data_IF_449347308773
#
_entry.id   IF_449347308773
#
_cell.length_a   1.000
_cell.length_b   1.000
_cell.length_c   1.000
_cell.angle_alpha   90.00
_cell.angle_beta   90.00
_cell.angle_gamma   90.00
#
_symmetry.space_group_name_H-M   'P 1'
#
loop_
_entity.id
_entity.type
_entity.pdbx_description
1 polymer ?
#
# COMPACT_ATOMS: atom_id res chain seq x y z
N UNK A 1 -25.28 -19.88 83.36
CA UNK A 1 -23.74 -20.55 83.10
C UNK A 1 -23.17 -20.16 83.64
N UNK A 2 -22.23 -20.19 84.73
CA UNK A 2 -21.09 -19.54 85.18
C UNK A 2 -20.42 -20.84 84.80
N UNK A 3 -19.18 -20.38 83.31
CA UNK A 3 -18.21 -21.33 82.93
C UNK A 3 -16.98 -20.58 84.25
N UNK A 4 -16.30 -22.05 84.53
CA UNK A 4 -14.87 -21.72 85.31
C UNK A 4 -14.08 -21.52 84.82
N UNK A 5 -13.13 -20.81 85.09
CA UNK A 5 -11.90 -20.33 84.97
C UNK A 5 -11.12 -21.03 83.76
N UNK A 6 -10.54 -22.17 83.98
CA UNK A 6 -10.12 -23.68 82.84
C UNK A 6 -11.08 -23.62 81.62
N UNK A 7 -12.34 -23.34 82.02
CA UNK A 7 -13.34 -23.27 80.69
C UNK A 7 -13.45 -22.31 79.90
N UNK A 8 -13.29 -21.43 80.21
CA UNK A 8 -12.84 -19.41 79.68
C UNK A 8 -11.85 -19.75 78.71
N UNK A 9 -10.56 -20.24 79.63
CA UNK A 9 -9.52 -20.20 79.12
C UNK A 9 -9.07 -22.05 77.91
N UNK A 10 -10.02 -22.48 77.77
CA UNK A 10 -9.91 -23.78 76.94
C UNK A 10 -11.23 -23.20 75.60
N UNK A 11 -12.16 -21.84 76.25
CA UNK A 11 -12.89 -21.62 74.48
C UNK A 11 -12.18 -20.15 74.03
N UNK A 12 -11.21 -19.66 74.96
CA UNK A 12 -10.52 -18.09 74.10
C UNK A 12 -9.24 -19.26 72.87
N UNK A 13 -8.56 -20.72 73.60
CA UNK A 13 -7.54 -20.86 72.88
C UNK A 13 -8.32 -21.60 71.36
N UNK A 14 -9.49 -22.45 71.62
CA UNK A 14 -10.24 -22.96 70.59
C UNK A 14 -10.76 -21.96 69.63
N UNK A 15 -10.85 -20.73 69.86
CA UNK A 15 -11.43 -19.22 69.53
C UNK A 15 -10.10 -19.00 68.74
N UNK A 16 -8.90 -18.89 69.09
CA UNK A 16 -7.59 -18.34 68.86
C UNK A 16 -7.02 -19.31 67.14
N UNK A 17 -7.54 -20.30 68.10
CA UNK A 17 -7.12 -21.40 66.67
C UNK A 17 -7.62 -21.97 65.39
N UNK A 18 -9.27 -21.91 66.12
CA UNK A 18 -10.15 -21.36 64.42
C UNK A 18 -10.34 -20.32 63.81
N UNK A 19 -9.42 -19.27 64.29
CA UNK A 19 -9.19 -18.20 63.35
C UNK A 19 -7.54 -18.17 62.87
N UNK A 20 -7.04 -18.40 63.10
CA UNK A 20 -5.80 -19.17 62.30
C UNK A 20 -5.94 -20.07 61.50
N UNK A 21 -6.62 -21.14 61.40
CA UNK A 21 -7.33 -21.74 60.35
C UNK A 21 -7.96 -21.58 59.65
N UNK A 22 -8.67 -20.54 59.40
CA UNK A 22 -9.40 -19.68 58.99
C UNK A 22 -8.48 -18.70 58.10
N UNK A 23 -7.82 -18.11 58.41
CA UNK A 23 -6.78 -17.33 57.96
C UNK A 23 -5.85 -18.10 57.48
N UNK A 24 -5.11 -19.01 57.48
CA UNK A 24 -4.63 -19.85 57.00
C UNK A 24 -4.72 -19.81 55.70
N UNK A 25 -6.08 -21.13 55.99
CA UNK A 25 -6.82 -21.17 54.87
C UNK A 25 -6.66 -20.52 53.77
N UNK A 26 -7.97 -19.24 53.99
CA UNK A 26 -7.51 -17.92 53.38
C UNK A 26 -6.54 -17.84 52.30
N UNK A 27 -5.57 -17.94 53.54
CA UNK A 27 -4.16 -17.05 52.92
C UNK A 27 -3.03 -18.43 52.00
N UNK A 28 -3.52 -19.75 51.94
CA UNK A 28 -3.10 -20.82 51.21
C UNK A 28 -4.74 -20.89 49.85
N UNK A 29 -5.79 -20.48 49.63
CA UNK A 29 -6.57 -20.10 48.35
C UNK A 29 -5.85 -18.87 48.06
N UNK A 30 -5.84 -17.93 48.56
CA UNK A 30 -5.19 -16.60 47.84
C UNK A 30 -3.77 -17.20 47.01
N UNK A 31 -2.74 -17.90 48.10
CA UNK A 31 -1.28 -18.25 47.21
C UNK A 31 -1.61 -18.93 46.22
N UNK A 32 -2.86 -20.06 45.85
CA UNK A 32 -2.92 -20.61 44.71
C UNK A 32 -3.53 -19.73 43.58
N UNK A 33 -4.48 -18.88 44.21
CA UNK A 33 -4.85 -18.01 43.43
C UNK A 33 -4.00 -17.02 42.37
N UNK A 34 -2.90 -16.77 43.55
CA UNK A 34 -1.82 -15.80 42.71
C UNK A 34 -0.84 -16.36 41.90
N UNK A 35 -0.50 -18.26 42.52
CA UNK A 35 -0.12 -18.53 41.47
C UNK A 35 -0.22 -19.01 39.76
N UNK A 36 -1.74 -19.13 39.90
CA UNK A 36 -2.69 -19.39 38.90
C UNK A 36 -2.53 -18.38 38.08
N UNK A 37 -2.85 -17.10 38.77
CA UNK A 37 -2.80 -15.68 37.61
C UNK A 37 -1.43 -15.45 37.17
N UNK A 38 0.20 -16.00 37.92
CA UNK A 38 1.12 -15.57 37.14
C UNK A 38 1.37 -16.54 36.49
N UNK A 39 1.01 -17.76 36.27
CA UNK A 39 0.72 -18.90 35.45
C UNK A 39 0.71 -18.54 34.38
N UNK A 40 -0.78 -17.75 34.08
CA UNK A 40 -1.58 -17.24 33.24
C UNK A 40 -0.91 -16.19 32.43
N UNK A 41 -0.24 -15.43 32.95
CA UNK A 41 0.49 -14.27 33.01
C UNK A 41 1.94 -14.88 31.71
N UNK A 42 2.47 -15.66 32.33
CA UNK A 42 4.27 -16.30 32.13
C UNK A 42 3.90 -16.99 30.82
N UNK A 43 2.82 -17.95 30.60
CA UNK A 43 2.46 -19.00 29.91
C UNK A 43 1.43 -18.66 28.70
N UNK A 44 0.69 -17.13 28.52
CA UNK A 44 -0.27 -16.96 27.90
C UNK A 44 -0.20 -15.69 27.50
N UNK A 45 -0.52 -14.66 28.69
CA UNK A 45 -0.24 -13.39 28.03
C UNK A 45 0.71 -12.70 27.55
N UNK A 46 1.95 -13.02 28.27
CA UNK A 46 2.99 -12.08 28.25
C UNK A 46 3.42 -12.45 26.26
N UNK A 47 3.51 -14.47 26.03
CA UNK A 47 3.96 -15.17 24.85
C UNK A 47 2.71 -14.51 23.88
N UNK A 48 1.63 -14.05 23.97
CA UNK A 48 0.47 -13.98 23.26
C UNK A 48 0.67 -12.07 22.60
N UNK A 49 1.32 -11.62 23.63
CA UNK A 49 1.65 -10.39 23.55
C UNK A 49 2.77 -9.88 22.56
N UNK A 50 3.69 -10.30 23.25
CA UNK A 50 4.97 -10.20 22.22
C UNK A 50 4.51 -10.91 20.88
N UNK A 51 3.72 -12.11 20.70
CA UNK A 51 3.95 -12.21 18.70
C UNK A 51 3.04 -11.32 18.38
N UNK A 52 1.58 -10.72 19.31
CA UNK A 52 0.95 -9.73 18.68
C UNK A 52 2.17 -8.69 18.22
N UNK A 53 2.91 -8.10 19.08
CA UNK A 53 3.75 -6.87 18.81
C UNK A 53 4.40 -7.44 17.65
N UNK A 54 5.18 -8.26 17.19
CA UNK A 54 5.71 -9.09 16.14
C UNK A 54 5.08 -8.88 14.72
N UNK A 55 3.43 -9.78 14.98
CA UNK A 55 2.63 -9.28 13.78
C UNK A 55 2.16 -7.53 13.47
N UNK A 56 2.46 -6.79 14.38
CA UNK A 56 1.87 -5.72 14.15
C UNK A 56 3.20 -4.72 13.28
N UNK A 57 4.81 -5.25 13.93
CA UNK A 57 5.61 -4.63 13.16
C UNK A 57 5.60 -5.30 11.87
N UNK A 58 5.30 -6.63 11.31
CA UNK A 58 5.38 -6.93 10.18
C UNK A 58 4.48 -6.13 9.22
N UNK A 59 3.32 -6.17 9.80
CA UNK A 59 2.24 -5.17 9.31
C UNK A 59 2.78 -3.59 8.94
N UNK A 60 2.82 -3.29 9.69
CA UNK A 60 3.67 -1.67 9.96
C UNK A 60 4.93 -1.43 8.64
N UNK A 61 5.72 -2.80 8.31
CA UNK A 61 6.87 -3.06 7.55
C UNK A 61 6.10 -3.02 6.05
N UNK A 62 5.05 -3.79 5.93
CA UNK A 62 4.11 -4.50 4.76
C UNK A 62 3.73 -2.90 4.33
N UNK A 63 3.18 -2.33 5.15
CA UNK A 63 2.76 -0.86 4.80
C UNK A 63 3.34 0.24 4.59
N UNK A 64 4.59 0.49 5.18
CA UNK A 64 5.63 0.99 4.41
C UNK A 64 6.11 0.69 3.04
N UNK A 65 6.54 -0.88 2.73
CA UNK A 65 6.55 -0.95 1.31
C UNK A 65 5.26 -0.62 0.14
N UNK A 66 4.24 -1.39 0.62
CA UNK A 66 3.17 -0.59 -0.04
C UNK A 66 2.88 0.85 -0.38
N UNK A 67 3.50 1.64 0.76
CA UNK A 67 3.53 3.21 0.66
C UNK A 67 4.82 3.64 -0.41
N UNK A 68 5.72 2.76 -0.32
CA UNK A 68 6.95 3.08 -0.95
C UNK A 68 6.83 2.78 -2.50
N UNK A 69 5.58 1.92 -2.65
CA UNK A 69 5.24 1.74 -4.15
C UNK A 69 5.18 2.93 -5.04
N UNK A 70 4.03 3.56 -4.14
CA UNK A 70 3.56 5.59 -4.92
C UNK A 70 4.51 5.71 -5.63
N UNK A 71 6.00 6.04 -5.02
CA UNK A 71 6.99 7.04 -5.58
C UNK A 71 7.94 6.12 -6.58
N UNK A 72 7.59 4.88 -7.03
CA UNK A 72 8.62 4.26 -7.70
C UNK A 72 8.56 4.53 -9.54
N UNK A 73 9.75 4.73 -10.14
CA UNK A 73 9.32 5.36 -11.23
C UNK A 73 9.97 4.24 -12.47
N UNK A 74 10.27 2.93 -12.11
CA UNK A 74 10.41 2.07 -12.82
C UNK A 74 10.37 0.58 -12.22
N UNK A 75 10.49 -0.29 -12.76
CA UNK A 75 10.06 -1.45 -12.84
C UNK A 75 10.98 -2.06 -11.57
N UNK A 76 12.28 -1.79 -12.49
CA UNK A 76 13.68 -2.48 -11.54
C UNK A 76 13.24 -1.76 -9.76
N UNK A 77 12.61 -0.73 -9.79
CA UNK A 77 12.63 0.03 -8.00
C UNK A 77 11.30 -0.76 -7.65
N UNK A 78 10.23 -1.17 -8.28
CA UNK A 78 9.11 -2.01 -7.27
C UNK A 78 9.37 -3.44 -7.54
N UNK A 79 10.54 -3.96 -8.48
CA UNK A 79 10.79 -5.41 -8.33
C UNK A 79 11.39 -5.90 -6.63
N UNK A 80 12.12 -5.17 -5.79
CA UNK A 80 12.43 -5.16 -4.39
C UNK A 80 11.48 -5.13 -3.52
N UNK A 81 10.49 -4.03 -4.03
CA UNK A 81 9.65 -3.85 -3.44
C UNK A 81 8.46 -4.77 -2.88
N UNK A 82 8.00 -5.88 -4.27
CA UNK A 82 7.26 -6.65 -4.32
C UNK A 82 7.87 -8.00 -3.52
N UNK A 83 9.27 -8.17 -3.53
CA UNK A 83 9.53 -9.66 -2.97
C UNK A 83 9.90 -9.09 -1.58
N UNK A 84 10.09 -7.61 -0.76
CA UNK A 84 10.01 -7.18 0.45
C UNK A 84 8.21 -7.65 0.79
N UNK A 85 7.53 -7.21 0.09
CA UNK A 85 5.90 -7.06 0.65
C UNK A 85 5.84 -9.12 0.87
N UNK A 86 6.19 -10.02 -0.36
CA UNK A 86 6.43 -11.45 0.09
C UNK A 86 7.02 -12.18 1.05
N UNK A 87 8.28 -11.43 1.82
CA UNK A 87 8.74 -12.18 2.48
C UNK A 87 8.07 -11.22 4.28
N UNK A 88 7.40 -10.02 4.05
CA UNK A 88 6.95 -9.54 5.40
C UNK A 88 5.44 -10.67 5.49
N UNK A 89 4.84 -11.06 4.12
CA UNK A 89 3.73 -12.27 4.14
C UNK A 89 3.95 -13.24 5.22
N UNK A 90 5.26 -14.07 4.39
CA UNK A 90 5.66 -15.26 4.82
C UNK A 90 6.03 -15.24 6.56
N UNK A 91 6.44 -14.25 7.11
CA UNK A 91 6.84 -13.86 8.34
C UNK A 91 5.78 -13.67 9.38
N UNK A 92 4.73 -12.71 8.76
CA UNK A 92 3.46 -12.62 9.10
C UNK A 92 2.69 -14.28 9.56
N UNK A 93 2.45 -14.63 8.19
CA UNK A 93 2.22 -15.77 8.16
C UNK A 93 2.82 -17.07 9.52
N UNK A 94 3.83 -16.80 9.47
CA UNK A 94 4.59 -18.01 10.43
C UNK A 94 4.72 -17.16 11.76
N UNK A 95 4.48 -15.92 12.21
CA UNK A 95 4.10 -15.48 13.85
C UNK A 95 2.73 -15.48 14.19
N UNK A 96 1.47 -15.84 13.00
CA UNK A 96 0.06 -15.91 13.19
C UNK A 96 -0.13 -17.35 13.90
N UNK A 97 0.54 -18.64 12.88
CA UNK A 97 0.88 -19.54 13.37
C UNK A 97 0.62 -19.76 14.72
N UNK A 98 1.81 -19.42 14.84
CA UNK A 98 3.24 -19.10 16.42
C UNK A 98 1.95 -18.66 17.75
N UNK A 99 1.33 -17.80 17.19
CA UNK A 99 0.27 -16.86 17.81
C UNK A 99 -1.20 -17.53 18.06
N UNK A 100 -1.36 -18.47 17.21
CA UNK A 100 -2.29 -19.55 17.29
C UNK A 100 -2.08 -20.53 18.11
N UNK A 101 -1.12 -21.03 18.26
CA UNK A 101 -0.59 -22.20 19.01
C UNK A 101 -0.44 -21.78 20.62
N UNK A 102 -0.19 -20.00 20.80
CA UNK A 102 0.04 -19.83 22.26
C UNK A 102 -1.69 -19.97 22.69
N UNK A 103 -2.26 -19.44 22.23
CA UNK A 103 -4.00 -18.86 22.59
C UNK A 103 -5.05 -20.18 21.75
N UNK A 104 -4.38 -21.17 21.56
CA UNK A 104 -5.19 -22.19 21.08
C UNK A 104 -6.11 -22.58 22.39
N UNK A 105 -6.18 -22.89 23.48
CA UNK A 105 -7.01 -22.88 24.86
C UNK A 105 -7.46 -21.73 25.33
N UNK A 106 -7.47 -20.69 24.80
CA UNK A 106 -8.39 -19.77 25.49
C UNK A 106 -9.58 -18.77 24.70
N UNK A 107 -10.41 -19.27 24.34
CA UNK A 107 -11.40 -18.95 22.91
C UNK A 107 -11.32 -17.76 22.90
N UNK A 108 -11.26 -16.25 23.52
CA UNK A 108 -11.59 -15.09 23.50
C UNK A 108 -10.65 -14.69 22.77
N UNK A 109 -9.30 -15.02 23.29
CA UNK A 109 -8.04 -14.37 22.28
C UNK A 109 -7.79 -15.47 21.04
N UNK A 110 -8.38 -16.63 20.80
CA UNK A 110 -8.19 -17.40 19.91
C UNK A 110 -9.54 -16.77 19.13
N UNK A 111 -10.68 -15.98 19.03
CA UNK A 111 -11.23 -15.49 17.95
C UNK A 111 -10.66 -14.34 17.75
N UNK A 112 -10.25 -13.34 18.81
CA UNK A 112 -9.38 -12.36 18.26
C UNK A 112 -8.27 -12.26 17.25
N UNK A 113 -7.67 -13.31 17.51
CA UNK A 113 -6.37 -13.68 16.69
C UNK A 113 -7.17 -14.17 15.13
N UNK A 114 -7.84 -14.64 15.21
CA UNK A 114 -8.93 -15.11 13.54
C UNK A 114 -9.05 -13.82 13.38
N UNK A 115 -9.87 -12.88 14.21
CA UNK A 115 -10.39 -11.41 13.34
C UNK A 115 -8.67 -10.62 13.16
N UNK A 116 -7.84 -11.03 13.73
CA UNK A 116 -6.37 -10.36 13.24
C UNK A 116 -6.14 -10.56 11.81
N UNK A 117 -5.90 -12.18 11.70
CA UNK A 117 -5.80 -12.72 10.58
C UNK A 117 -6.88 -12.28 8.92
N UNK A 118 -8.12 -12.14 9.32
CA UNK A 118 -9.12 -11.87 8.39
C UNK A 118 -9.22 -10.26 7.83
N UNK A 119 -8.70 -9.47 8.88
CA UNK A 119 -7.94 -8.13 8.18
C UNK A 119 -6.90 -8.00 7.78
N UNK A 120 -6.01 -8.60 8.01
CA UNK A 120 -4.67 -9.19 7.66
C UNK A 120 -4.91 -9.51 6.44
N UNK A 121 -5.46 -10.45 5.98
CA UNK A 121 -5.96 -10.83 4.36
C UNK A 121 -6.46 -10.07 3.79
N UNK A 122 -7.52 -9.16 3.86
CA UNK A 122 -8.32 -8.12 3.32
C UNK A 122 -7.16 -7.08 3.00
N UNK A 123 -6.30 -6.91 3.64
CA UNK A 123 -5.00 -5.17 3.98
C UNK A 123 -4.07 -6.27 2.41
N UNK A 124 -3.55 -7.53 2.81
CA UNK A 124 -2.69 -8.18 1.80
C UNK A 124 -3.21 -7.89 0.26
N UNK A 125 -4.60 -8.31 0.05
CA UNK A 125 -4.93 -8.25 -0.88
C UNK A 125 -5.41 -6.73 -1.24
N UNK A 126 -5.43 -6.03 -0.96
CA UNK A 126 -5.02 -4.04 -1.44
C UNK A 126 -3.81 -3.85 -1.69
N UNK A 127 -2.88 -4.52 -0.61
CA UNK A 127 -1.71 -4.45 -1.01
C UNK A 127 -1.14 -5.20 -2.77
N UNK A 128 -1.65 -6.20 -2.77
CA UNK A 128 -1.25 -7.06 -3.95
C UNK A 128 -2.22 -6.65 -5.11
N UNK A 129 -2.76 -5.49 -4.70
CA UNK A 129 -3.54 -4.89 -6.22
C UNK A 129 -3.16 -3.87 -6.59
N UNK A 130 -2.68 -3.24 -5.61
CA UNK A 130 -2.20 -1.44 -5.39
C UNK A 130 -0.54 -2.28 -6.32
N UNK A 131 0.47 -3.00 -5.64
CA UNK A 131 1.35 -3.70 -6.70
C UNK A 131 1.08 -3.78 -8.23
N UNK A 132 -0.10 -4.59 -8.45
CA UNK A 132 -0.29 -5.07 -9.71
C UNK A 132 -0.83 -4.11 -10.37
N UNK A 133 -1.73 -2.93 -10.13
CA UNK A 133 -1.43 -1.95 -10.85
C UNK A 133 -0.40 -0.58 -10.81
N UNK A 134 0.38 -0.51 -9.69
CA UNK A 134 1.60 0.49 -10.38
C UNK A 134 2.12 -0.38 -11.41
N UNK A 135 2.60 -2.20 -11.30
CA UNK A 135 2.90 -2.20 -12.73
C UNK A 135 2.59 -2.30 -13.90
N UNK A 136 1.52 -2.26 -13.87
CA UNK A 136 0.28 -1.86 -15.10
C UNK A 136 1.03 -0.53 -15.57
N UNK A 137 0.87 0.19 -14.28
CA UNK A 137 0.96 1.89 -14.83
C UNK A 137 2.11 2.45 -15.08
N UNK A 138 3.10 1.41 -14.58
CA UNK A 138 4.93 1.25 -15.01
C UNK A 138 4.85 1.39 -16.83
N UNK A 139 4.25 -0.13 -16.93
CA UNK A 139 4.44 -0.81 -18.20
C UNK A 139 3.73 0.56 -19.47
N UNK A 140 2.89 0.90 -18.38
CA UNK A 140 1.64 1.71 -20.16
C UNK A 140 2.82 3.01 -19.96
N UNK A 141 3.51 3.52 -19.07
CA UNK A 141 4.40 4.79 -19.13
C UNK A 141 5.52 4.42 -20.09
N UNK A 142 5.93 3.21 -19.89
CA UNK A 142 7.37 3.38 -20.80
C UNK A 142 6.62 2.83 -22.53
N UNK A 143 5.54 2.68 -22.37
CA UNK A 143 5.13 2.36 -23.84
C UNK A 143 4.38 4.13 -24.31
N UNK A 144 4.09 4.81 -23.76
CA UNK A 144 3.62 5.27 -23.78
C UNK A 144 4.85 6.45 -24.41
N UNK A 145 5.65 6.57 -23.15
CA UNK A 145 6.90 7.35 -24.08
C UNK A 145 7.81 6.61 -25.16
N UNK A 146 8.03 5.26 -25.73
CA UNK A 146 8.41 5.07 -26.58
C UNK A 146 7.34 5.54 -27.85
N UNK A 147 6.02 5.31 -27.65
CA UNK A 147 5.12 5.80 -28.84
C UNK A 147 5.40 7.74 -29.62
N UNK A 148 5.54 8.48 -28.54
CA UNK A 148 6.25 9.86 -27.92
C UNK A 148 7.10 9.97 -28.73
N UNK A 149 8.70 9.19 -28.56
CA UNK A 149 9.89 9.26 -29.41
C UNK A 149 9.60 8.72 -30.90
N UNK A 150 8.62 7.94 -31.33
CA UNK A 150 8.03 7.82 -32.72
C UNK A 150 7.51 8.97 -33.31
N UNK A 151 6.92 9.45 -32.24
CA UNK A 151 5.66 11.22 -33.05
C UNK A 151 6.91 11.82 -33.09
N UNK A 152 7.66 12.33 -32.20
CA UNK A 152 9.28 13.01 -32.49
C UNK A 152 10.37 13.18 -33.74
N UNK A 153 10.09 11.96 -33.59
CA UNK A 153 10.59 11.53 -35.20
C UNK A 153 9.91 11.65 -36.43
N UNK A 154 8.59 11.32 -36.53
CA UNK A 154 8.29 11.50 -37.47
C UNK A 154 7.85 12.88 -37.78
N UNK A 155 7.50 13.87 -36.83
CA UNK A 155 7.45 14.93 -36.80
C UNK A 155 8.90 16.31 -37.44
N UNK A 156 9.91 15.72 -36.99
CA UNK A 156 11.12 16.12 -37.32
C UNK A 156 11.76 15.72 -38.49
N UNK A 157 10.95 14.44 -39.19
CA UNK A 157 11.07 14.19 -40.27
C UNK A 157 10.19 14.84 -41.69
N UNK A 158 8.75 14.98 -40.71
CA UNK A 158 7.73 15.92 -41.73
C UNK A 158 8.61 17.25 -41.48
N UNK A 159 9.08 18.08 -40.97
CA UNK A 159 8.61 19.38 -40.56
C UNK A 159 9.84 19.36 -41.77
N UNK A 160 11.25 18.33 -41.74
CA UNK A 160 12.37 18.64 -42.55
C UNK A 160 11.63 18.98 -44.24
N UNK A 161 10.87 18.10 -44.49
CA UNK A 161 10.09 18.27 -45.95
C UNK A 161 9.39 19.63 -45.88
N UNK A 162 8.73 19.77 -44.93
CA UNK A 162 7.77 20.85 -45.52
C UNK A 162 9.05 22.34 -45.52
N UNK A 163 9.71 22.21 -44.80
CA UNK A 163 11.03 23.38 -44.90
C UNK A 163 11.32 22.85 -46.15
N UNK A 164 12.29 22.25 -46.37
CA UNK A 164 12.40 22.11 -47.81
C UNK A 164 11.51 22.06 -49.40
N UNK A 165 10.01 22.51 -48.79
CA UNK A 165 9.18 23.11 -49.61
C UNK A 165 8.86 24.48 -49.42
N UNK A 166 9.11 24.83 -48.38
CA UNK A 166 8.95 25.96 -48.06
C UNK A 166 10.34 27.24 -49.03
N UNK A 167 11.44 26.60 -49.09
CA UNK A 167 12.88 27.21 -49.15
C UNK A 167 12.30 27.00 -50.83
N UNK A 168 11.89 26.07 -51.38
CA UNK A 168 11.39 26.25 -52.78
C UNK A 168 10.39 27.32 -53.07
N UNK A 169 9.35 27.27 -52.59
CA UNK A 169 8.26 28.25 -52.56
C UNK A 169 9.11 29.54 -52.03
N UNK A 170 9.70 29.79 -51.64
CA UNK A 170 10.48 31.08 -50.89
C UNK A 170 11.31 31.27 -52.39
N UNK A 171 11.87 30.52 -53.02
CA UNK A 171 12.89 31.10 -54.23
C UNK A 171 12.22 30.96 -55.54
N UNK A 172 10.97 30.33 -55.71
CA UNK A 172 9.78 31.03 -56.94
C UNK A 172 8.96 31.89 -56.49
N UNK A 173 9.12 33.10 -56.50
CA UNK A 173 8.15 34.56 -55.96
C UNK A 173 6.60 34.12 -56.50
N UNK A 174 6.66 33.23 -57.29
CA UNK A 174 5.19 33.13 -57.53
C UNK A 174 4.14 32.18 -56.93
N UNK A 175 4.46 31.57 -55.93
CA UNK A 175 3.31 30.78 -54.88
C UNK A 175 3.33 30.76 -54.02
N UNK A 176 2.51 31.85 -53.60
CA UNK A 176 2.17 32.77 -51.98
C UNK A 176 1.72 31.74 -51.56
N UNK A 177 0.59 31.24 -52.02
CA UNK A 177 -0.35 30.35 -51.81
C UNK A 177 0.10 28.43 -51.01
N UNK A 178 1.15 28.29 -51.93
CA UNK A 178 1.98 26.85 -51.15
C UNK A 178 2.15 27.24 -50.22
N UNK A 179 3.27 28.89 -50.01
CA UNK A 179 3.94 29.19 -49.04
C UNK A 179 3.15 28.97 -47.82
N UNK A 180 1.92 29.52 -47.59
CA UNK A 180 1.08 29.87 -46.61
C UNK A 180 0.40 28.16 -46.46
N UNK A 181 0.21 27.40 -47.16
CA UNK A 181 -0.08 25.97 -47.28
C UNK A 181 1.05 25.59 -46.26
N UNK A 182 2.47 25.49 -46.57
CA UNK A 182 3.74 25.06 -45.83
C UNK A 182 3.64 25.45 -44.76
N UNK A 183 3.39 27.24 -44.20
CA UNK A 183 4.04 27.44 -43.05
C UNK A 183 2.59 26.63 -42.05
N UNK A 184 1.38 27.24 -42.50
CA UNK A 184 0.03 26.24 -41.50
C UNK A 184 0.02 24.92 -41.18
N UNK A 185 1.25 24.03 -42.21
CA UNK A 185 1.41 22.76 -42.05
C UNK A 185 2.55 22.73 -40.85
N UNK A 186 3.18 23.10 -41.00
CA UNK A 186 4.25 23.64 -40.28
C UNK A 186 3.91 23.57 -38.31
N UNK A 187 3.12 24.97 -38.44
CA UNK A 187 2.35 25.30 -36.95
C UNK A 187 1.42 24.31 -36.78
N UNK A 188 0.22 23.84 -37.81
CA UNK A 188 -0.11 22.61 -37.46
C UNK A 188 0.71 21.45 -36.68
N UNK A 189 1.49 20.99 -37.10
CA UNK A 189 2.11 19.83 -37.07
C UNK A 189 3.02 19.96 -35.48
N UNK A 190 3.85 20.91 -35.19
CA UNK A 190 3.98 21.21 -34.31
C UNK A 190 3.18 21.67 -32.90
N UNK A 191 1.82 21.83 -32.80
CA UNK A 191 1.00 22.35 -32.31
C UNK A 191 0.52 20.32 -31.78
N UNK A 192 0.64 19.49 -32.83
CA UNK A 192 0.08 18.46 -32.77
C UNK A 192 0.98 17.28 -31.99
N UNK A 193 2.52 17.90 -32.00
CA UNK A 193 3.72 17.17 -31.22
C UNK A 193 3.27 17.67 -29.76
N UNK A 194 3.19 19.05 -29.16
CA UNK A 194 3.42 19.63 -28.11
C UNK A 194 2.46 19.42 -27.43
N UNK A 195 1.05 18.95 -28.09
CA UNK A 195 0.34 18.49 -27.37
C UNK A 195 -0.10 16.96 -26.58
N UNK A 196 1.17 16.27 -28.07
CA UNK A 196 1.33 14.74 -27.55
C UNK A 196 1.98 14.66 -26.13
N UNK A 197 3.33 15.78 -26.29
CA UNK A 197 3.88 15.74 -25.17
C UNK A 197 3.22 16.07 -23.51
N UNK A 198 2.43 17.06 -23.87
CA UNK A 198 1.24 17.72 -22.70
C UNK A 198 0.63 16.47 -22.14
N UNK A 199 0.18 15.75 -23.31
CA UNK A 199 -0.77 14.09 -22.41
C UNK A 199 -0.26 13.42 -21.26
N UNK A 200 1.00 13.61 -21.32
CA UNK A 200 2.47 13.02 -20.66
C UNK A 200 2.36 13.71 -19.20
N UNK A 201 2.12 14.75 -19.54
CA UNK A 201 2.35 15.43 -17.85
C UNK A 201 0.84 15.85 -16.91
N UNK A 202 -0.21 15.48 -18.02
CA UNK A 202 -1.77 15.53 -17.55
C UNK A 202 -1.83 14.96 -16.53
N UNK A 203 -2.59 15.49 -15.30
CA UNK A 203 -2.67 14.78 -13.81
C UNK A 203 -4.36 14.74 -14.02
N UNK A 204 -5.07 15.05 -14.60
CA UNK A 204 -6.48 14.73 -13.95
C UNK A 204 -7.08 14.59 -15.63
N UNK A 205 -8.06 13.72 -15.92
CA UNK A 205 -9.01 13.22 -16.76
C UNK A 205 -9.69 14.54 -17.28
N UNK A 206 -10.56 15.74 -16.61
CA UNK A 206 -11.00 16.45 -17.33
C UNK A 206 -9.55 17.23 -18.33
N UNK A 207 -8.23 17.64 -17.76
CA UNK A 207 -7.59 18.38 -18.46
C UNK A 207 -7.07 17.77 -19.74
N UNK A 208 -6.97 15.75 -18.77
CA UNK A 208 -6.71 14.84 -20.80
C UNK A 208 -7.71 15.10 -21.72
N UNK A 209 -8.78 15.33 -21.58
CA UNK A 209 -9.77 15.77 -22.66
C UNK A 209 -9.91 16.60 -23.41
N UNK A 210 -9.50 17.94 -22.57
CA UNK A 210 -8.78 18.98 -23.49
C UNK A 210 -7.94 18.91 -24.42
N UNK A 211 -6.95 18.19 -24.07
CA UNK A 211 -5.58 17.78 -24.66
C UNK A 211 -6.12 16.90 -25.64
N UNK A 212 -6.77 16.21 -25.71
CA UNK A 212 -6.93 15.07 -26.90
C UNK A 212 -8.48 16.05 -27.67
N UNK A 213 -8.76 16.70 -27.57
CA UNK A 213 -9.49 17.59 -28.20
C UNK A 213 -8.94 18.91 -29.22
N UNK A 214 -8.18 19.52 -28.47
CA UNK A 214 -6.70 20.29 -29.14
C UNK A 214 -6.23 19.07 -30.24
N UNK A 215 -5.56 17.94 -29.68
CA UNK A 215 -5.25 17.33 -30.60
C UNK A 215 -5.60 16.91 -32.06
N UNK A 216 -7.07 16.27 -31.74
CA UNK A 216 -7.77 16.01 -32.81
C UNK A 216 -7.96 16.75 -33.75
N UNK A 217 -8.15 18.30 -33.45
CA UNK A 217 -8.48 19.44 -34.23
C UNK A 217 -7.02 19.85 -35.06
N UNK A 218 -5.60 19.73 -34.39
CA UNK A 218 -4.96 20.24 -35.16
C UNK A 218 -4.83 18.71 -36.03
N UNK A 219 -4.84 17.76 -35.68
CA UNK A 219 -4.74 16.41 -36.72
C UNK A 219 -5.46 16.88 -38.03
N UNK A 220 -6.82 17.17 -37.68
CA UNK A 220 -7.95 17.25 -38.72
C UNK A 220 -7.52 18.86 -39.48
N UNK A 221 -6.47 19.26 -39.26
CA UNK A 221 -6.08 20.68 -39.52
C UNK A 221 -5.00 20.10 -40.64
N UNK A 222 -4.29 19.32 -40.41
CA UNK A 222 -2.83 18.70 -40.79
C UNK A 222 -3.29 18.10 -42.32
N UNK A 223 -4.29 17.36 -42.37
CA UNK A 223 -5.04 16.37 -43.01
C UNK A 223 -5.63 17.33 -44.36
N UNK A 224 -6.51 18.46 -43.55
CA UNK A 224 -6.99 19.20 -43.99
C UNK A 224 -6.32 20.14 -45.44
N UNK A 225 -5.14 20.57 -45.18
CA UNK A 225 -3.81 21.59 -45.60
C UNK A 225 -3.24 20.65 -46.45
N UNK A 226 -3.47 19.37 -46.56
CA UNK A 226 -2.35 18.01 -47.56
C UNK A 226 -3.65 17.46 -48.67
N UNK A 227 -4.45 17.72 -48.36
CA UNK A 227 -6.01 17.35 -49.25
C UNK A 227 -6.34 18.52 -50.03
#
# INVERSE_FOLDING_TARGET
MNLTVSQRIWCGFIFITLLLIIIGGNSLIKIASIDRSTQQVNQLSLPALNKSSELQAEFILMSKAAQASFYTTSSAQLTPIKQKVLEQKDKFNSLHADLQRVVKNDASLSQKSQAVEKTYLSFLGTVENLLADKDKQLALNKTLTAQLETIEIAAEDANSVVLDITDITNFEQNHPRAYQAANNLENNFMSVVSNSTDMLTVKTTNTLDIVKNEQAYYLDEVIRTLT
#
